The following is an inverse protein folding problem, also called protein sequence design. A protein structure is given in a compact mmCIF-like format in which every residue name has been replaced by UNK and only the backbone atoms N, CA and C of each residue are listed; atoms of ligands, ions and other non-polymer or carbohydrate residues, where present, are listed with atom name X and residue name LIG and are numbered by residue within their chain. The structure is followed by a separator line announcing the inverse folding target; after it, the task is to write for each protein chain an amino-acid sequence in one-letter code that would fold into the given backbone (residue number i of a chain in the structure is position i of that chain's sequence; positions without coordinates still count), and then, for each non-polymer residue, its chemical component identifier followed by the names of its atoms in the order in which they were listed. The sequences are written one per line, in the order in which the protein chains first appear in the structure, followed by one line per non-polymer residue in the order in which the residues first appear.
data_IF_138920119558
#
_entry.id   IF_138920119558
#
_cell.length_a   1.000
_cell.length_b   1.000
_cell.length_c   1.000
_cell.angle_alpha   90.00
_cell.angle_beta   90.00
_cell.angle_gamma   90.00
#
_symmetry.space_group_name_H-M   'P 1'
#
loop_
_entity.id
_entity.type
_entity.pdbx_description
1 polymer ?
#
# COMPACT_ATOMS: atom_id res chain seq x y z
N UNK A 1 -49.64 56.03 84.17
CA UNK A 1 -47.87 55.27 83.70
C UNK A 1 -48.40 54.29 82.37
N UNK A 2 -47.76 54.24 81.03
CA UNK A 2 -48.09 53.32 80.01
C UNK A 2 -47.64 53.10 78.45
N UNK A 3 -47.10 54.51 78.55
CA UNK A 3 -46.09 54.44 76.88
C UNK A 3 -44.35 54.33 77.10
N UNK A 4 -43.97 54.36 78.67
CA UNK A 4 -42.46 54.18 78.42
C UNK A 4 -42.33 52.64 77.95
N UNK A 5 -42.80 51.43 78.45
CA UNK A 5 -42.48 50.58 78.53
C UNK A 5 -42.40 49.60 77.03
N UNK A 6 -43.64 50.10 76.50
CA UNK A 6 -43.85 49.28 75.11
C UNK A 6 -42.62 50.26 74.02
N UNK A 7 -42.21 51.28 74.31
CA UNK A 7 -41.01 52.18 73.83
C UNK A 7 -40.03 51.35 73.82
N UNK A 8 -39.80 50.63 74.72
CA UNK A 8 -38.05 50.42 75.34
C UNK A 8 -38.10 48.70 74.83
N UNK A 9 -38.82 47.88 74.82
CA UNK A 9 -39.16 46.67 74.15
C UNK A 9 -39.44 46.95 72.71
N UNK A 10 -40.62 47.43 72.24
CA UNK A 10 -40.04 47.42 70.58
C UNK A 10 -38.42 48.02 70.07
N UNK A 11 -38.04 48.40 70.94
CA UNK A 11 -36.52 48.71 70.67
C UNK A 11 -35.27 48.44 70.99
N UNK A 12 -35.96 46.95 71.86
CA UNK A 12 -34.49 45.81 72.20
C UNK A 12 -35.47 44.81 71.13
N UNK A 13 -35.54 44.59 70.92
CA UNK A 13 -36.52 44.03 70.08
C UNK A 13 -35.70 44.03 68.59
N UNK A 14 -36.29 45.01 68.03
CA UNK A 14 -35.26 45.66 67.26
C UNK A 14 -34.24 45.59 66.91
N UNK A 15 -33.19 45.74 67.68
CA UNK A 15 -31.49 45.51 68.09
C UNK A 15 -31.30 43.88 67.86
N UNK A 16 -32.15 42.89 68.22
CA UNK A 16 -31.69 41.69 68.31
C UNK A 16 -32.40 41.34 66.53
N UNK A 17 -33.61 41.70 66.42
CA UNK A 17 -33.85 41.46 64.99
C UNK A 17 -33.07 41.77 63.60
N UNK A 18 -31.87 43.13 63.90
CA UNK A 18 -31.44 44.22 63.17
C UNK A 18 -30.02 43.10 63.27
N UNK A 19 -29.39 42.81 64.25
CA UNK A 19 -28.70 41.92 64.48
C UNK A 19 -28.99 40.47 64.06
N UNK A 20 -29.79 39.75 63.98
CA UNK A 20 -29.84 38.59 63.34
C UNK A 20 -29.93 38.84 61.58
N UNK A 21 -30.47 39.79 61.40
CA UNK A 21 -30.47 40.23 59.60
C UNK A 21 -29.50 40.24 59.16
N UNK A 22 -28.50 41.18 60.05
CA UNK A 22 -27.17 41.22 59.71
C UNK A 22 -26.30 39.91 59.56
N UNK A 23 -26.60 38.96 60.59
CA UNK A 23 -25.45 37.80 60.37
C UNK A 23 -26.04 37.05 59.20
N UNK A 24 -27.39 36.75 58.63
CA UNK A 24 -27.95 36.34 57.70
C UNK A 24 -27.23 37.04 56.25
N UNK A 25 -27.75 38.10 56.08
CA UNK A 25 -26.68 38.90 55.32
C UNK A 25 -25.33 38.50 54.83
N UNK A 26 -24.45 38.65 56.38
CA UNK A 26 -23.06 38.48 56.21
C UNK A 26 -22.46 36.83 55.18
N UNK A 27 -23.34 36.46 56.13
CA UNK A 27 -23.24 34.56 55.60
C UNK A 27 -23.77 34.36 53.75
N UNK A 28 -24.81 35.05 53.60
CA UNK A 28 -25.16 34.94 52.09
C UNK A 28 -24.41 35.67 51.42
N UNK A 29 -23.86 36.30 52.11
CA UNK A 29 -22.22 37.55 51.19
C UNK A 29 -21.30 36.40 51.00
N UNK A 30 -20.89 36.21 51.87
CA UNK A 30 -19.65 34.73 52.07
C UNK A 30 -20.29 33.67 51.37
N UNK A 31 -21.10 33.14 51.20
CA UNK A 31 -21.99 32.35 50.42
C UNK A 31 -21.37 32.59 48.89
N UNK A 32 -22.14 33.90 48.44
CA UNK A 32 -21.99 34.52 47.22
C UNK A 32 -20.50 34.89 46.97
N UNK A 33 -19.54 35.22 47.50
CA UNK A 33 -18.29 34.85 47.32
C UNK A 33 -17.68 33.79 47.17
N UNK A 34 -17.58 33.13 47.74
CA UNK A 34 -17.14 31.51 47.17
C UNK A 34 -17.72 30.96 45.92
N UNK A 35 -19.00 30.95 45.55
CA UNK A 35 -19.63 30.53 44.60
C UNK A 35 -18.92 31.69 43.37
N UNK A 36 -18.62 32.81 43.61
CA UNK A 36 -18.07 33.50 42.55
C UNK A 36 -16.52 32.85 42.53
N UNK A 37 -16.05 32.74 43.43
CA UNK A 37 -14.49 32.25 43.02
C UNK A 37 -14.60 30.58 42.98
N UNK A 38 -15.29 29.85 43.06
CA UNK A 38 -15.56 28.63 42.45
C UNK A 38 -15.86 28.49 40.93
N UNK A 39 -16.79 29.64 40.38
CA UNK A 39 -16.74 29.41 39.32
C UNK A 39 -16.03 30.16 38.10
N UNK A 40 -15.14 31.36 39.05
CA UNK A 40 -14.24 32.04 37.90
C UNK A 40 -12.97 30.67 37.98
N UNK A 41 -12.61 29.61 38.77
CA UNK A 41 -12.03 28.67 38.69
C UNK A 41 -12.60 27.68 37.11
N UNK A 42 -13.78 27.23 37.35
CA UNK A 42 -14.44 26.77 36.23
C UNK A 42 -14.50 27.41 35.27
N UNK A 43 -14.19 28.70 34.93
CA UNK A 43 -14.17 30.03 33.49
C UNK A 43 -13.04 29.53 33.14
N UNK A 44 -12.11 29.40 34.09
CA UNK A 44 -10.46 29.19 33.47
C UNK A 44 -9.97 27.77 33.02
N UNK A 45 -10.97 26.85 33.80
CA UNK A 45 -10.94 25.42 33.22
C UNK A 45 -11.28 25.28 32.04
N UNK A 46 -12.27 26.00 31.64
CA UNK A 46 -13.21 25.36 30.89
C UNK A 46 -12.43 26.80 29.31
N UNK A 47 -11.78 27.71 29.40
CA UNK A 47 -11.09 28.71 28.49
C UNK A 47 -9.90 27.91 28.63
N UNK A 48 -9.15 27.24 29.31
CA UNK A 48 -8.11 26.17 29.03
C UNK A 48 -8.45 25.16 27.74
N UNK A 49 -9.41 24.72 27.99
CA UNK A 49 -10.06 23.59 27.47
C UNK A 49 -9.82 24.50 25.92
N UNK A 50 -10.95 25.51 25.84
CA UNK A 50 -10.98 25.75 24.42
C UNK A 50 -9.39 26.21 23.48
N UNK A 51 -8.69 26.14 24.32
CA UNK A 51 -7.26 26.43 23.18
C UNK A 51 -6.92 25.38 23.40
N UNK A 52 -6.71 23.81 23.38
CA UNK A 52 -6.65 22.57 23.04
C UNK A 52 -6.84 22.79 21.92
N UNK A 53 -5.67 22.32 21.37
CA UNK A 53 -5.72 21.41 19.13
C UNK A 53 -5.69 20.37 19.21
N UNK A 54 -6.20 19.67 18.26
CA UNK A 54 -6.17 18.55 17.75
C UNK A 54 -4.60 18.12 17.66
N UNK A 55 -4.39 16.75 18.28
CA UNK A 55 -2.96 16.27 17.56
C UNK A 55 -2.38 15.67 16.62
N UNK A 56 -2.03 16.52 15.51
CA UNK A 56 -2.70 16.42 14.49
C UNK A 56 -1.06 15.29 14.09
N UNK A 57 -1.16 14.03 13.28
CA UNK A 57 -0.48 13.22 13.15
C UNK A 57 0.23 13.54 11.58
N UNK A 58 1.71 14.03 11.42
CA UNK A 58 2.25 14.38 10.53
C UNK A 58 1.76 12.97 9.02
N UNK A 59 1.51 13.77 7.85
CA UNK A 59 0.72 13.54 6.46
C UNK A 59 2.62 12.42 6.18
N UNK A 60 2.11 11.35 5.56
CA UNK A 60 2.90 10.39 4.86
C UNK A 60 3.36 11.28 3.55
N UNK A 61 4.68 11.21 3.31
CA UNK A 61 5.35 11.84 2.27
C UNK A 61 4.50 11.44 0.72
N UNK A 62 4.57 12.03 -0.09
CA UNK A 62 3.57 12.08 -1.71
C UNK A 62 4.99 10.70 -2.47
N UNK A 63 3.82 9.61 -2.59
CA UNK A 63 4.70 9.08 -3.60
C UNK A 63 5.30 9.33 -4.81
N UNK A 64 6.40 9.08 -4.75
CA UNK A 64 7.31 9.77 -5.88
C UNK A 64 7.66 8.22 -7.00
N UNK A 65 7.23 8.17 -8.16
CA UNK A 65 7.61 6.91 -8.61
C UNK A 65 9.40 7.11 -9.22
N UNK A 66 10.14 5.93 -8.80
CA UNK A 66 11.16 5.54 -9.29
C UNK A 66 10.83 4.98 -10.45
N UNK A 67 12.12 5.21 -11.58
CA UNK A 67 12.14 4.18 -12.55
C UNK A 67 12.25 2.57 -12.53
N UNK A 68 11.66 1.95 -13.12
CA UNK A 68 11.37 0.16 -13.15
C UNK A 68 12.55 -0.30 -13.00
N UNK A 69 13.28 -0.76 -12.46
CA UNK A 69 14.87 -1.47 -12.16
C UNK A 69 14.34 -2.93 -13.16
N UNK A 70 14.58 -3.01 -13.95
CA UNK A 70 14.81 -4.48 -14.38
C UNK A 70 15.80 -5.21 -14.39
N UNK A 71 15.61 -6.38 -14.13
CA UNK A 71 16.65 -7.40 -13.39
C UNK A 71 17.56 -8.26 -14.67
N UNK A 72 18.62 -7.56 -14.78
CA UNK A 72 19.42 -8.82 -15.79
C UNK A 72 19.33 -10.12 -15.35
N UNK A 73 19.09 -10.46 -14.18
CA UNK A 73 19.68 -12.39 -13.57
C UNK A 73 18.31 -12.97 -13.93
N UNK A 74 16.71 -12.40 -13.69
CA UNK A 74 15.86 -12.70 -13.92
C UNK A 74 15.23 -12.46 -15.19
N UNK A 75 15.72 -12.07 -16.34
CA UNK A 75 15.72 -12.12 -17.52
C UNK A 75 16.52 -13.27 -17.78
N UNK A 76 17.96 -13.30 -17.60
CA UNK A 76 19.04 -14.75 -17.61
C UNK A 76 18.33 -15.79 -17.25
N UNK A 77 16.84 -15.95 -16.28
CA UNK A 77 16.84 -17.56 -16.26
C UNK A 77 16.23 -17.96 -17.19
N UNK A 78 15.03 -16.79 -17.97
CA UNK A 78 15.04 -17.32 -19.39
C UNK A 78 15.84 -17.95 -20.76
N UNK A 79 16.95 -17.41 -20.36
CA UNK A 79 18.31 -18.15 -21.37
C UNK A 79 18.47 -19.19 -20.72
N UNK A 80 18.39 -19.92 -19.81
CA UNK A 80 18.65 -21.32 -19.56
C UNK A 80 18.35 -21.78 -20.13
N UNK A 81 19.06 -23.38 -20.56
CA UNK A 81 19.01 -24.65 -21.42
C UNK A 81 18.39 -25.74 -20.61
N UNK A 82 17.68 -26.69 -21.64
CA UNK A 82 17.19 -27.92 -20.66
C UNK A 82 18.13 -28.20 -20.63
N UNK A 83 18.16 -29.50 -19.54
CA UNK A 83 18.52 -30.30 -18.66
C UNK A 83 17.58 -31.50 -18.27
N UNK A 84 18.26 -32.84 -18.21
CA UNK A 84 17.95 -34.08 -17.49
C UNK A 84 16.87 -34.69 -18.64
N UNK A 85 17.20 -34.68 -19.83
CA UNK A 85 16.61 -35.02 -21.17
C UNK A 85 16.49 -36.76 -20.64
N UNK A 86 14.86 -36.83 -20.73
CA UNK A 86 14.25 -38.22 -20.90
C UNK A 86 13.22 -38.85 -21.56
N UNK A 87 12.94 -40.26 -22.51
CA UNK A 87 12.07 -40.76 -22.99
C UNK A 87 11.09 -40.93 -22.68
N UNK A 88 9.86 -40.78 -23.13
CA UNK A 88 8.76 -40.76 -23.06
C UNK A 88 8.25 -41.75 -23.99
N UNK A 89 8.02 -43.10 -23.93
CA UNK A 89 7.40 -43.85 -25.14
C UNK A 89 5.83 -43.49 -25.34
N UNK A 90 5.05 -43.19 -26.41
CA UNK A 90 3.86 -43.08 -26.87
C UNK A 90 3.23 -44.14 -26.24
N UNK A 91 3.10 -45.35 -26.52
CA UNK A 91 2.55 -46.34 -26.36
C UNK A 91 3.33 -47.59 -24.93
N UNK A 92 2.61 -48.05 -23.69
CA UNK A 92 3.37 -49.15 -22.92
C UNK A 92 4.09 -50.12 -23.77
N UNK A 93 3.60 -50.64 -24.59
CA UNK A 93 3.91 -51.67 -25.88
C UNK A 93 3.30 -51.28 -27.30
N UNK A 94 4.45 -51.66 -28.20
CA UNK A 94 4.00 -51.46 -29.59
C UNK A 94 3.73 -52.89 -30.30
N UNK A 95 1.94 -52.67 -30.58
CA UNK A 95 1.40 -53.89 -31.00
C UNK A 95 1.40 -53.57 -32.37
N UNK A 96 1.39 -52.57 -33.46
CA UNK A 96 1.22 -52.90 -34.64
C UNK A 96 2.76 -53.03 -35.52
N UNK A 97 2.58 -53.42 -36.73
CA UNK A 97 3.79 -53.38 -37.23
C UNK A 97 4.28 -51.71 -37.15
N UNK A 98 5.76 -52.00 -37.12
CA UNK A 98 5.88 -50.32 -37.43
C UNK A 98 6.41 -50.62 -38.69
N UNK A 99 5.77 -48.63 -38.91
CA UNK A 99 5.70 -48.27 -40.28
C UNK A 99 7.37 -47.17 -39.91
N UNK A 100 7.32 -46.33 -41.22
CA UNK A 100 7.75 -45.29 -41.41
C UNK A 100 7.35 -44.15 -40.82
N UNK A 101 5.28 -43.98 -40.71
CA UNK A 101 4.50 -43.39 -40.51
C UNK A 101 4.35 -43.34 -38.96
N UNK A 102 4.56 -44.62 -38.30
CA UNK A 102 4.79 -44.64 -37.02
C UNK A 102 5.40 -43.80 -35.78
N UNK A 103 5.14 -43.36 -34.99
CA UNK A 103 5.60 -42.48 -33.65
C UNK A 103 5.66 -43.53 -32.15
N UNK A 104 6.95 -43.46 -31.83
CA UNK A 104 7.35 -44.66 -30.73
C UNK A 104 7.29 -43.93 -29.78
N UNK A 105 7.77 -42.72 -29.35
CA UNK A 105 7.74 -41.61 -28.42
C UNK A 105 7.75 -40.03 -28.30
N UNK A 106 8.45 -39.54 -27.28
CA UNK A 106 9.08 -38.56 -27.68
C UNK A 106 9.71 -38.20 -26.34
N UNK A 107 10.56 -36.83 -26.43
CA UNK A 107 11.45 -36.47 -25.57
C UNK A 107 10.95 -35.80 -24.27
N UNK A 108 11.13 -35.42 -22.98
CA UNK A 108 11.07 -34.28 -22.06
C UNK A 108 12.40 -34.67 -21.52
N UNK A 109 11.92 -32.82 -20.85
CA UNK A 109 13.80 -32.16 -20.50
C UNK A 109 12.72 -31.51 -19.60
N UNK A 110 13.96 -31.07 -18.29
CA UNK A 110 13.71 -30.05 -17.25
C UNK A 110 13.83 -28.84 -17.63
N UNK A 111 12.75 -27.82 -17.92
CA UNK A 111 13.14 -26.35 -18.10
C UNK A 111 12.91 -25.79 -17.18
N UNK A 112 14.06 -24.97 -16.63
CA UNK A 112 14.55 -24.37 -15.14
C UNK A 112 13.95 -22.98 -15.37
N UNK A 113 13.10 -22.31 -16.38
CA UNK A 113 13.37 -21.20 -17.37
C UNK A 113 11.32 -20.95 -16.99
N UNK A 114 10.84 -21.67 -16.21
CA UNK A 114 8.85 -21.64 -15.64
C UNK A 114 8.32 -22.07 -17.14
N UNK A 115 9.13 -22.65 -18.16
CA UNK A 115 8.42 -23.28 -19.30
C UNK A 115 8.04 -24.80 -19.34
N UNK A 116 6.63 -25.03 -19.57
CA UNK A 116 6.06 -26.24 -19.15
C UNK A 116 6.68 -27.68 -20.02
N UNK A 117 7.27 -28.78 -19.30
CA UNK A 117 7.94 -29.54 -19.20
C UNK A 117 8.44 -30.65 -20.63
N UNK A 118 8.60 -29.87 -21.21
CA UNK A 118 8.79 -29.99 -23.19
C UNK A 118 9.45 -29.48 -23.83
N UNK A 119 10.63 -29.81 -24.17
CA UNK A 119 11.35 -29.28 -25.36
C UNK A 119 10.34 -29.32 -26.72
N UNK A 120 10.72 -28.37 -27.13
CA UNK A 120 9.87 -28.29 -28.88
C UNK A 120 10.72 -29.02 -29.69
N UNK A 121 11.92 -28.82 -29.85
CA UNK A 121 12.36 -30.27 -30.78
C UNK A 121 13.65 -30.96 -29.84
N UNK A 122 13.86 -32.10 -30.67
CA UNK A 122 15.39 -32.56 -30.19
C UNK A 122 15.90 -32.91 -31.69
N UNK A 123 17.76 -32.72 -31.68
CA UNK A 123 18.26 -33.52 -32.77
C UNK A 123 19.11 -34.23 -32.16
N UNK A 124 19.06 -35.42 -32.72
CA UNK A 124 19.97 -37.15 -32.55
C UNK A 124 21.23 -36.51 -33.40
N UNK A 125 22.26 -36.45 -32.39
CA UNK A 125 23.86 -36.59 -32.82
C UNK A 125 24.47 -37.76 -32.91
N UNK A 126 24.25 -38.93 -32.08
CA UNK A 126 24.92 -39.79 -32.41
C UNK A 126 24.14 -41.27 -31.09
N UNK A 127 25.13 -41.75 -31.17
CA UNK A 127 24.91 -43.35 -29.86
C UNK A 127 24.51 -44.45 -30.49
N UNK A 128 24.39 -45.82 -30.06
CA UNK A 128 25.11 -46.78 -30.86
C UNK A 128 23.94 -47.54 -31.73
N UNK A 129 22.94 -46.94 -31.54
CA UNK A 129 21.49 -47.23 -32.38
C UNK A 129 20.58 -46.13 -32.85
N UNK A 130 21.62 -45.08 -33.10
CA UNK A 130 21.08 -43.74 -33.84
C UNK A 130 20.25 -43.99 -35.06
N UNK A 131 21.04 -45.03 -36.35
CA UNK A 131 20.80 -45.45 -37.03
C UNK A 131 19.61 -46.38 -37.49
N UNK A 132 18.91 -46.44 -35.83
CA UNK A 132 17.62 -47.38 -35.64
C UNK A 132 16.35 -46.34 -35.93
N UNK A 133 16.94 -45.10 -35.50
CA UNK A 133 15.79 -44.48 -35.17
C UNK A 133 15.86 -42.81 -36.40
N UNK A 134 15.06 -41.86 -36.48
CA UNK A 134 15.04 -41.18 -37.22
C UNK A 134 13.53 -39.81 -36.49
N UNK A 135 14.34 -38.21 -36.64
CA UNK A 135 12.70 -37.58 -35.96
C UNK A 135 11.56 -37.37 -36.75
N UNK A 136 10.46 -37.41 -36.27
CA UNK A 136 9.55 -36.40 -36.65
C UNK A 136 9.34 -34.64 -35.92
N UNK A 137 9.57 -34.25 -36.72
CA UNK A 137 8.87 -32.78 -36.27
C UNK A 137 7.75 -32.76 -36.74
N UNK A 138 6.90 -31.45 -36.04
CA UNK A 138 5.23 -31.57 -35.96
C UNK A 138 5.14 -30.23 -35.01
N UNK A 139 4.33 -29.60 -35.96
CA UNK A 139 4.16 -27.71 -35.92
C UNK A 139 3.01 -28.19 -34.94
N UNK A 140 3.34 -27.08 -33.14
CA UNK A 140 2.62 -27.37 -32.45
C UNK A 140 2.51 -28.68 -31.93
N UNK A 141 3.25 -29.59 -31.65
CA UNK A 141 2.49 -30.97 -30.82
C UNK A 141 4.22 -31.86 -31.17
N UNK A 142 4.20 -32.25 -29.60
CA UNK A 142 5.17 -33.12 -29.20
C UNK A 142 6.13 -33.71 -30.09
N UNK A 143 7.61 -33.02 -30.26
CA UNK A 143 8.55 -33.83 -31.50
C UNK A 143 8.89 -34.96 -30.61
N UNK A 144 8.72 -36.21 -31.79
CA UNK A 144 8.48 -37.26 -31.37
C UNK A 144 9.32 -38.08 -32.45
N UNK A 145 10.22 -39.18 -32.03
CA UNK A 145 11.13 -40.59 -32.48
C UNK A 145 10.21 -41.03 -33.29
N UNK A 146 10.60 -41.30 -34.33
CA UNK A 146 10.02 -42.71 -35.84
C UNK A 146 10.86 -43.61 -35.97
N UNK A 147 10.67 -44.99 -36.20
CA UNK A 147 11.87 -45.79 -36.67
C UNK A 147 12.47 -45.67 -38.22
N UNK A 148 13.23 -46.15 -38.03
CA UNK A 148 14.12 -46.00 -39.93
C UNK A 148 13.84 -47.48 -40.53
N UNK A 149 14.04 -47.32 -41.43
CA UNK A 149 13.73 -48.71 -42.54
C UNK A 149 14.69 -49.95 -41.57
N UNK A 150 15.61 -49.83 -41.05
CA UNK A 150 16.52 -51.29 -40.74
C UNK A 150 15.54 -51.37 -39.32
N UNK A 151 14.82 -50.71 -38.05
CA UNK A 151 14.43 -50.83 -37.32
C UNK A 151 12.78 -51.87 -37.21
N UNK A 152 12.20 -51.23 -38.39
CA UNK A 152 10.96 -51.72 -38.96
C UNK A 152 11.55 -52.77 -39.48
N UNK A 153 12.19 -53.41 -40.33
CA UNK A 153 12.38 -54.87 -40.28
C UNK A 153 13.40 -55.56 -39.22
N UNK A 154 14.13 -55.24 -38.36
CA UNK A 154 13.90 -55.76 -37.11
C UNK A 154 13.02 -56.01 -36.35
N UNK A 155 12.16 -54.95 -35.82
CA UNK A 155 10.82 -55.43 -35.22
C UNK A 155 10.01 -55.71 -36.41
N UNK A 156 9.80 -55.98 -37.09
CA UNK A 156 8.42 -56.88 -37.96
C UNK A 156 8.91 -57.91 -38.18
N UNK A 157 10.21 -58.46 -38.24
CA UNK A 157 10.50 -59.49 -38.15
C UNK A 157 10.37 -60.65 -36.79
N UNK A 158 10.70 -59.42 -36.17
CA UNK A 158 10.58 -59.96 -34.29
C UNK A 158 8.58 -60.56 -34.20
N UNK A 159 8.16 -59.76 -34.32
CA UNK A 159 6.61 -59.56 -34.18
C UNK A 159 6.00 -60.82 -34.89
N UNK A 160 6.35 -61.10 -36.20
CA UNK A 160 5.86 -62.56 -36.77
C UNK A 160 6.29 -64.12 -35.67
N UNK A 161 6.92 -63.83 -34.77
CA UNK A 161 7.77 -65.04 -34.42
C UNK A 161 7.68 -64.68 -32.71
N UNK A 162 7.28 -63.56 -32.02
CA UNK A 162 7.35 -63.53 -30.90
C UNK A 162 5.61 -64.26 -30.11
N UNK A 163 6.38 -65.36 -29.51
CA UNK A 163 5.29 -65.54 -28.51
C UNK A 163 4.84 -65.66 -27.42
N UNK A 164 6.13 -64.44 -26.73
CA UNK A 164 5.40 -63.74 -25.74
C UNK A 164 6.15 -62.19 -25.68
N UNK A 165 5.61 -61.37 -24.73
CA UNK A 165 6.31 -59.76 -24.96
C UNK A 165 8.12 -59.82 -24.62
N UNK A 166 8.57 -59.10 -25.47
CA UNK A 166 10.09 -59.26 -25.67
C UNK A 166 10.06 -57.44 -25.43
N UNK A 167 11.30 -57.27 -24.87
CA UNK A 167 12.00 -55.55 -24.62
C UNK A 167 13.07 -55.20 -24.80
N UNK A 168 13.62 -54.78 -25.75
CA UNK A 168 14.96 -54.28 -26.06
C UNK A 168 15.10 -52.51 -25.41
N UNK A 169 16.74 -52.11 -25.06
CA UNK A 169 16.92 -51.21 -24.90
C UNK A 169 17.56 -50.80 -25.83
N UNK A 170 17.64 -49.17 -26.05
CA UNK A 170 18.19 -48.81 -27.30
C UNK A 170 19.22 -47.01 -26.33
N UNK A 171 20.03 -47.22 -26.80
CA UNK A 171 20.88 -45.78 -26.67
C UNK A 171 21.13 -44.87 -27.73
N UNK A 172 20.79 -43.14 -27.47
CA UNK A 172 20.77 -42.39 -28.02
C UNK A 172 21.67 -41.10 -27.41
N UNK A 173 22.02 -40.36 -28.24
CA UNK A 173 23.19 -39.11 -28.01
C UNK A 173 22.07 -38.12 -28.85
N UNK A 174 21.49 -37.27 -27.47
CA UNK A 174 20.61 -36.18 -28.22
C UNK A 174 21.09 -34.79 -27.56
N UNK A 175 20.52 -33.60 -28.36
CA UNK A 175 20.25 -32.77 -27.73
C UNK A 175 18.98 -31.72 -27.86
N UNK A 176 18.42 -31.24 -26.68
CA UNK A 176 16.94 -30.91 -26.85
C UNK A 176 16.93 -29.60 -27.33
N UNK A 177 15.79 -28.88 -27.46
CA UNK A 177 15.36 -27.38 -28.03
C UNK A 177 14.42 -26.90 -27.16
N UNK A 178 14.37 -25.83 -26.42
CA UNK A 178 12.93 -25.22 -25.55
C UNK A 178 12.52 -24.61 -26.59
N UNK A 179 11.27 -24.24 -26.52
CA UNK A 179 10.21 -23.22 -27.44
C UNK A 179 10.82 -22.07 -27.54
N UNK A 180 11.97 -21.41 -26.86
CA UNK A 180 12.84 -19.91 -27.49
C UNK A 180 13.97 -20.20 -28.28
N UNK A 181 14.34 -22.15 -28.42
CA UNK A 181 15.81 -22.17 -28.95
C UNK A 181 17.12 -22.33 -28.40
N UNK A 182 16.70 -22.50 -26.93
CA UNK A 182 17.77 -22.65 -26.27
C UNK A 182 18.46 -24.37 -26.26
N UNK A 183 19.54 -24.66 -26.37
CA UNK A 183 19.80 -25.70 -26.57
C UNK A 183 20.69 -26.17 -25.35
N UNK A 184 20.48 -27.56 -24.82
CA UNK A 184 20.97 -28.08 -24.36
C UNK A 184 22.78 -28.65 -24.23
N UNK A 185 23.39 -29.20 -23.29
CA UNK A 185 24.02 -30.15 -23.92
C UNK A 185 23.77 -31.48 -24.71
N UNK A 186 25.00 -31.78 -25.25
CA UNK A 186 24.81 -33.43 -25.77
C UNK A 186 24.63 -34.34 -24.64
N UNK A 187 23.28 -35.54 -24.40
CA UNK A 187 23.19 -36.13 -23.36
C UNK A 187 22.79 -38.02 -23.76
N UNK A 188 23.39 -38.45 -23.39
CA UNK A 188 23.11 -40.05 -23.42
C UNK A 188 21.99 -40.41 -22.67
N UNK A 189 21.34 -40.96 -23.69
CA UNK A 189 19.66 -41.45 -23.04
C UNK A 189 19.66 -43.07 -23.58
N UNK A 190 19.56 -43.84 -22.65
CA UNK A 190 19.07 -45.38 -22.64
C UNK A 190 17.43 -45.24 -22.44
N UNK A 191 16.68 -46.07 -23.15
CA UNK A 191 15.01 -46.21 -23.20
C UNK A 191 14.49 -47.61 -23.30
N UNK A 192 14.04 -48.13 -22.94
CA UNK A 192 13.18 -49.59 -23.87
C UNK A 192 12.10 -49.88 -24.29
N UNK A 193 11.84 -50.97 -25.56
CA UNK A 193 11.08 -50.68 -26.15
C UNK A 193 10.39 -51.87 -26.31
N UNK A 194 9.06 -52.30 -25.84
CA UNK A 194 8.20 -53.45 -25.80
C UNK A 194 7.39 -54.07 -26.74
N UNK A 195 7.03 -55.21 -27.26
CA UNK A 195 6.80 -55.68 -28.37
C UNK A 195 5.32 -56.75 -28.14
N UNK A 196 4.43 -56.52 -28.91
CA UNK A 196 3.03 -57.05 -28.92
C UNK A 196 2.52 -57.15 -30.13
N UNK A 197 1.48 -58.49 -30.13
CA UNK A 197 0.88 -57.84 -31.77
C UNK A 197 -0.15 -57.28 -32.15
N UNK A 198 -0.58 -57.19 -33.44
CA UNK A 198 -1.00 -55.81 -33.92
C UNK A 198 -2.78 -55.37 -34.18
N UNK A 199 -2.93 -54.32 -34.28
CA UNK A 199 -4.38 -53.88 -34.87
C UNK A 199 -3.63 -52.44 -35.48
N UNK A 200 -5.01 -51.61 -36.77
CA UNK A 200 -4.25 -51.03 -37.81
C UNK A 200 -4.67 -49.50 -37.85
N UNK A 201 -4.32 -48.69 -39.07
CA UNK A 201 -4.44 -47.17 -39.96
C UNK A 201 -4.41 -46.07 -38.68
N UNK A 202 -4.12 -44.46 -39.29
CA UNK A 202 -3.96 -44.03 -40.79
C UNK A 202 -3.28 -42.87 -41.03
N UNK A 203 -3.71 -41.69 -42.03
CA UNK A 203 -2.28 -40.47 -41.60
C UNK A 203 -2.81 -39.58 -42.97
N UNK A 204 -2.59 -38.41 -42.92
CA UNK A 204 -2.02 -37.42 -43.91
C UNK A 204 -1.91 -35.51 -44.07
N UNK A 205 -0.85 -34.89 -44.89
CA UNK A 205 -0.92 -33.24 -44.85
C UNK A 205 -0.82 -32.48 -45.78
N UNK A 206 -0.61 -31.11 -45.70
CA UNK A 206 -0.59 -30.28 -46.76
C UNK A 206 0.45 -28.74 -46.25
N UNK A 207 0.80 -27.84 -47.40
CA UNK A 207 0.55 -26.18 -47.68
C UNK A 207 1.33 -25.52 -48.29
N UNK A 208 1.56 -23.81 -48.30
CA UNK A 208 1.75 -22.96 -49.46
C UNK A 208 2.84 -21.82 -49.51
N UNK A 209 3.55 -20.81 -50.12
CA UNK A 209 4.72 -19.83 -50.18
C UNK A 209 4.01 -18.50 -50.14
N UNK A 210 5.12 -17.58 -50.33
CA UNK A 210 5.38 -15.59 -49.60
C UNK A 210 6.16 -14.93 -50.15
N UNK A 211 5.92 -13.39 -50.22
CA UNK A 211 7.15 -12.45 -50.46
C UNK A 211 6.75 -11.11 -50.19
N UNK A 212 7.45 -9.87 -50.27
CA UNK A 212 8.54 -9.19 -49.46
C UNK A 212 8.39 -7.45 -49.65
N UNK A 213 8.70 -6.65 -48.99
CA UNK A 213 8.93 -4.93 -48.95
C UNK A 213 10.03 -4.30 -48.84
N UNK A 214 9.98 -2.77 -49.08
CA UNK A 214 11.42 -2.14 -48.91
C UNK A 214 11.80 -1.19 -47.99
N UNK A 215 12.27 0.50 -47.52
CA UNK A 215 12.55 0.88 -46.24
C UNK A 215 13.35 2.23 -46.75
N UNK A 216 13.27 3.14 -44.91
CA UNK A 216 14.18 4.35 -45.15
C UNK A 216 14.83 4.81 -43.64
N UNK A 217 15.00 5.91 -43.32
CA UNK A 217 16.20 6.14 -42.49
C UNK A 217 15.89 5.64 -40.79
N UNK A 218 16.96 6.42 -39.85
CA UNK A 218 17.26 4.91 -38.54
C UNK A 218 17.03 5.78 -37.51
N UNK A 219 16.20 5.39 -36.44
CA UNK A 219 16.67 6.10 -34.53
C UNK A 219 17.06 5.43 -33.62
N UNK A 220 17.26 5.22 -32.51
CA UNK A 220 18.02 5.01 -31.39
C UNK A 220 17.32 3.39 -31.12
N UNK A 221 16.26 3.28 -31.10
CA UNK A 221 15.83 2.17 -30.97
C UNK A 221 16.11 1.43 -32.27
N UNK A 222 16.16 1.69 -33.59
CA UNK A 222 16.26 1.00 -34.48
C UNK A 222 18.01 0.80 -34.84
N UNK A 223 19.08 1.62 -34.16
CA UNK A 223 20.19 1.01 -33.92
C UNK A 223 20.24 0.18 -32.56
N UNK A 224 20.03 -0.09 -31.65
CA UNK A 224 19.72 -1.33 -30.81
C UNK A 224 19.53 -2.66 -31.70
N UNK A 225 18.03 -2.37 -32.73
CA UNK A 225 17.64 -3.13 -33.27
C UNK A 225 18.87 -3.62 -34.15
N UNK A 226 19.70 -2.83 -34.65
CA UNK A 226 20.47 -3.56 -35.73
C UNK A 226 21.74 -4.41 -34.77
N UNK A 227 22.21 -4.19 -33.92
CA UNK A 227 22.93 -4.38 -33.00
C UNK A 227 22.38 -6.23 -32.83
N UNK A 228 21.27 -6.26 -32.41
CA UNK A 228 20.57 -7.36 -32.34
C UNK A 228 20.63 -7.82 -33.38
N UNK A 229 19.91 -7.55 -34.63
CA UNK A 229 20.15 -8.37 -35.68
C UNK A 229 21.54 -8.51 -36.53
N UNK A 230 22.46 -8.05 -36.21
CA UNK A 230 23.80 -8.25 -36.52
C UNK A 230 23.94 -9.73 -35.40
N UNK A 231 23.61 -9.67 -34.41
CA UNK A 231 23.93 -10.83 -33.81
C UNK A 231 23.10 -12.22 -33.93
N UNK A 232 22.01 -12.11 -34.60
CA UNK A 232 21.23 -12.69 -35.45
C UNK A 232 21.52 -13.32 -36.86
N UNK A 233 22.05 -12.78 -37.55
CA UNK A 233 22.87 -13.04 -39.01
C UNK A 233 23.90 -12.24 -39.31
N UNK A 234 24.97 -12.13 -38.98
CA UNK A 234 26.11 -11.17 -39.82
C UNK A 234 26.21 -11.11 -40.97
N UNK A 235 25.78 -12.12 -41.91
CA UNK A 235 25.52 -11.85 -43.26
C UNK A 235 24.57 -10.99 -44.33
N UNK A 236 23.38 -10.10 -43.13
CA UNK A 236 22.17 -9.54 -43.48
C UNK A 236 21.35 -9.92 -44.50
N UNK A 237 21.02 -11.34 -44.51
CA UNK A 237 20.48 -12.05 -45.27
C UNK A 237 19.02 -11.71 -44.80
N UNK A 238 17.54 -12.05 -45.59
CA UNK A 238 15.75 -11.92 -44.90
C UNK A 238 16.14 -12.12 -43.24
N UNK A 239 16.77 -13.06 -42.73
CA UNK A 239 16.78 -13.05 -41.49
C UNK A 239 16.90 -12.28 -40.72
N UNK A 240 18.49 -11.55 -40.77
CA UNK A 240 19.08 -10.18 -40.46
C UNK A 240 17.43 -9.01 -40.46
N UNK A 241 16.31 -8.89 -40.89
CA UNK A 241 16.06 -7.75 -41.80
C UNK A 241 14.26 -8.42 -40.78
N UNK A 242 14.15 -9.29 -40.82
CA UNK A 242 12.71 -10.12 -39.61
C UNK A 242 13.44 -9.97 -38.43
N UNK A 243 14.44 -9.79 -37.91
CA UNK A 243 15.63 -9.28 -36.32
C UNK A 243 15.14 -8.11 -36.19
N UNK A 244 15.55 -7.45 -37.07
CA UNK A 244 15.27 -5.79 -36.86
C UNK A 244 14.34 -5.37 -36.84
N UNK A 245 13.00 -6.01 -37.39
CA UNK A 245 11.79 -5.42 -37.26
C UNK A 245 11.18 -6.10 -36.21
N UNK A 246 11.45 -7.08 -36.05
CA UNK A 246 11.41 -7.82 -34.50
C UNK A 246 11.60 -6.88 -32.79
N UNK A 247 12.91 -6.52 -33.24
CA UNK A 247 13.52 -5.68 -32.11
C UNK A 247 13.14 -4.60 -31.97
N UNK A 248 12.34 -4.10 -33.50
CA UNK A 248 11.45 -2.50 -33.23
C UNK A 248 10.49 -2.64 -32.44
N UNK A 249 9.51 -4.04 -32.60
CA UNK A 249 8.33 -4.00 -32.21
C UNK A 249 8.36 -4.49 -30.80
N UNK A 250 9.59 -4.89 -29.98
CA UNK A 250 9.53 -5.10 -28.70
C UNK A 250 8.83 -4.14 -27.49
N UNK A 251 9.22 -2.51 -27.62
CA UNK A 251 8.21 -1.76 -26.78
C UNK A 251 6.78 -2.11 -26.67
N UNK A 252 6.27 -1.92 -28.04
CA UNK A 252 4.50 -2.09 -28.60
C UNK A 252 4.30 -3.43 -28.04
N UNK A 253 5.14 -4.53 -28.03
CA UNK A 253 4.92 -5.67 -27.48
C UNK A 253 4.56 -5.88 -26.09
N UNK A 254 5.48 -4.57 -25.55
CA UNK A 254 5.65 -4.53 -24.05
C UNK A 254 4.12 -3.57 -23.36
N UNK A 255 3.76 -3.16 -24.18
CA UNK A 255 2.59 -2.17 -23.69
C UNK A 255 3.18 -0.66 -23.72
N UNK A 256 4.71 -0.47 -24.60
CA UNK A 256 5.57 0.84 -23.86
C UNK A 256 5.14 1.28 -25.95
N UNK A 257 5.50 2.81 -25.35
CA UNK A 257 6.26 3.76 -26.90
C UNK A 257 7.04 3.35 -27.51
N UNK A 258 7.16 3.50 -28.44
CA UNK A 258 8.80 3.08 -29.25
C UNK A 258 9.55 4.21 -29.00
N UNK A 259 9.07 5.20 -28.32
CA UNK A 259 9.96 6.39 -28.11
C UNK A 259 9.90 6.42 -26.47
N UNK A 260 9.91 5.66 -26.04
CA UNK A 260 10.18 5.77 -24.10
C UNK A 260 11.71 5.62 -24.30
N UNK A 261 12.72 6.62 -23.89
CA UNK A 261 13.60 6.71 -23.10
C UNK A 261 14.36 5.66 -22.07
N UNK A 262 13.80 5.74 -21.25
CA UNK A 262 14.07 4.65 -19.87
C UNK A 262 13.67 3.22 -20.46
N UNK A 263 12.28 2.69 -21.18
CA UNK A 263 12.37 1.29 -21.64
C UNK A 263 14.01 1.11 -22.74
N UNK A 264 14.07 2.11 -23.84
CA UNK A 264 15.26 2.21 -24.67
C UNK A 264 16.55 1.57 -23.67
N UNK A 265 16.72 2.77 -22.94
CA UNK A 265 17.99 2.61 -22.47
C UNK A 265 18.33 1.58 -21.43
N UNK A 266 17.59 0.60 -20.91
CA UNK A 266 17.51 -0.52 -20.03
C UNK A 266 16.90 -1.86 -21.01
N UNK A 267 16.50 -1.90 -22.03
CA UNK A 267 16.43 -2.94 -23.11
C UNK A 267 17.70 -3.22 -23.28
N UNK A 268 18.30 -1.54 -23.73
CA UNK A 268 20.13 -1.53 -24.62
C UNK A 268 20.92 -1.94 -22.98
N UNK A 269 20.70 -1.59 -21.97
CA UNK A 269 21.95 -2.39 -20.98
C UNK A 269 21.72 -3.53 -20.57
N UNK A 270 20.45 -3.94 -20.75
CA UNK A 270 20.08 -6.00 -20.72
C UNK A 270 20.45 -6.31 -22.09
N UNK A 271 20.78 -6.09 -22.92
CA UNK A 271 20.91 -6.84 -24.35
C UNK A 271 22.63 -6.42 -24.40
N UNK A 272 23.53 -5.73 -23.67
CA UNK A 272 24.75 -5.77 -23.62
C UNK A 272 25.28 -6.19 -22.68
N UNK A 273 24.19 -6.26 -21.09
CA UNK A 273 25.06 -7.09 -20.40
C UNK A 273 24.65 -8.80 -20.36
N UNK A 274 23.28 -8.99 -21.32
CA UNK A 274 23.16 -10.55 -21.79
C UNK A 274 24.03 -11.07 -22.65
N UNK A 275 24.45 -10.38 -23.50
CA UNK A 275 24.94 -10.47 -24.70
C UNK A 275 25.43 -11.50 -25.02
N UNK A 276 26.59 -12.35 -23.67
CA UNK A 276 27.24 -13.22 -23.73
C UNK A 276 26.77 -14.83 -24.48
N UNK A 277 25.44 -14.76 -23.66
CA UNK A 277 24.50 -15.53 -23.81
C UNK A 277 23.35 -15.49 -24.16
N UNK A 278 23.10 -14.54 -25.28
CA UNK A 278 22.18 -14.55 -26.60
C UNK A 278 22.79 -14.76 -27.98
N UNK A 279 22.27 -15.39 -28.52
CA UNK A 279 22.16 -16.32 -29.88
C UNK A 279 21.09 -15.95 -30.70
N UNK A 280 21.57 -16.23 -31.77
CA UNK A 280 20.33 -16.63 -33.09
C UNK A 280 18.77 -17.24 -32.42
N UNK A 281 19.17 -18.02 -32.38
CA UNK A 281 18.59 -19.36 -31.62
C UNK A 281 17.24 -18.50 -30.36
N UNK A 282 17.94 -17.90 -29.21
CA UNK A 282 17.25 -17.83 -27.67
C UNK A 282 17.18 -16.37 -27.95
N UNK A 283 17.04 -15.52 -28.97
CA UNK A 283 16.42 -13.96 -29.40
C UNK A 283 15.39 -13.91 -28.83
N UNK A 284 14.10 -14.70 -28.81
CA UNK A 284 12.70 -14.91 -28.47
C UNK A 284 12.59 -14.50 -27.28
N UNK A 285 13.59 -15.74 -26.39
CA UNK A 285 13.23 -15.72 -24.65
C UNK A 285 14.08 -14.46 -23.99
N UNK A 286 15.02 -13.93 -24.59
CA UNK A 286 15.38 -12.17 -24.33
C UNK A 286 14.04 -11.05 -24.25
N UNK A 287 13.54 -11.43 -25.39
CA UNK A 287 12.36 -10.52 -25.89
C UNK A 287 10.95 -10.72 -24.27
N UNK A 288 11.14 -11.94 -24.70
CA UNK A 288 9.93 -12.37 -23.67
C UNK A 288 10.19 -12.09 -22.14
N UNK A 289 11.50 -11.97 -21.89
CA UNK A 289 11.93 -11.77 -20.57
C UNK A 289 11.61 -10.34 -20.28
N UNK A 290 12.51 -9.44 -20.73
CA UNK A 290 12.08 -8.13 -21.19
C UNK A 290 10.78 -7.62 -20.93
N UNK A 291 9.74 -7.95 -21.48
CA UNK A 291 8.63 -7.71 -21.33
C UNK A 291 7.98 -7.89 -19.87
N UNK A 292 7.81 -9.44 -19.57
CA UNK A 292 8.06 -10.04 -18.56
C UNK A 292 8.46 -9.03 -17.05
N UNK A 293 9.91 -8.75 -17.19
CA UNK A 293 10.43 -8.47 -16.18
C UNK A 293 9.42 -6.35 -15.90
N UNK A 294 9.12 -5.81 -17.42
CA UNK A 294 8.53 -4.56 -17.14
C UNK A 294 7.58 -4.41 -16.32
N UNK A 295 6.27 -5.61 -17.26
CA UNK A 295 5.41 -5.90 -16.50
C UNK A 295 5.47 -5.71 -15.14
N UNK A 296 5.83 -6.66 -14.45
CA UNK A 296 6.26 -6.79 -13.17
C UNK A 296 6.83 -5.79 -12.46
N UNK A 297 7.54 -4.74 -12.51
CA UNK A 297 8.46 -3.98 -12.21
C UNK A 297 7.15 -2.84 -12.46
N UNK A 298 6.18 -2.50 -13.07
CA UNK A 298 5.28 -1.15 -13.12
C UNK A 298 4.37 -2.09 -12.60
N UNK A 299 3.98 -3.57 -12.07
CA UNK A 299 2.63 -4.17 -10.96
C UNK A 299 3.50 -3.49 -9.70
N UNK A 300 4.77 -3.70 -9.53
CA UNK A 300 5.49 -3.35 -8.42
C UNK A 300 5.12 -1.51 -7.86
N UNK A 301 5.43 -0.64 -8.99
CA UNK A 301 5.28 0.42 -8.66
C UNK A 301 3.85 0.59 -8.85
N UNK A 302 3.27 0.36 -9.48
CA UNK A 302 1.47 0.87 -9.08
C UNK A 302 0.44 0.04 -7.52
N UNK A 303 1.23 -1.21 -7.12
CA UNK A 303 1.06 -1.40 -5.81
C UNK A 303 1.50 -0.62 -4.65
N UNK A 304 2.82 0.06 -4.98
CA UNK A 304 3.43 0.79 -4.23
C UNK A 304 2.52 2.13 -4.48
N UNK A 305 2.45 2.70 -5.12
CA UNK A 305 1.65 3.78 -5.52
C UNK A 305 0.53 3.99 -4.20
N UNK A 306 -0.47 3.03 -4.68
CA UNK A 306 -1.77 2.40 -4.10
C UNK A 306 -1.40 2.16 -2.62
N UNK A 307 -0.64 1.77 -1.68
CA UNK A 307 -0.45 1.64 -0.58
C UNK A 307 0.24 2.76 -0.11
N UNK A 308 0.56 3.81 -0.46
CA UNK A 308 0.93 5.23 -0.40
C UNK A 308 -0.06 5.98 -0.32
N UNK A 309 -1.16 5.61 -1.32
CA UNK A 309 -2.36 6.72 -1.20
C UNK A 309 -3.17 6.49 0.01
N UNK A 310 -3.15 4.74 0.27
CA UNK A 310 -4.23 4.12 1.31
C UNK A 310 -3.63 4.89 2.44
N UNK A 311 -2.31 5.07 2.75
CA UNK A 311 -1.92 4.98 3.68
C UNK A 311 -1.69 6.39 4.08
N UNK A 312 -1.65 7.27 3.31
CA UNK A 312 -2.05 9.49 3.08
C UNK A 312 -3.76 8.95 3.83
N UNK A 313 -4.26 8.47 2.92
CA UNK A 313 -5.93 8.79 3.14
C UNK A 313 -6.38 8.11 4.64
N UNK A 314 -5.73 7.19 4.91
CA UNK A 314 -6.19 6.71 6.48
C UNK A 314 -5.65 8.12 7.36
N UNK A 315 -4.18 8.51 7.64
CA UNK A 315 -4.27 9.67 8.31
C UNK A 315 -4.32 10.76 7.98
N UNK A 316 -5.05 11.23 6.99
CA UNK A 316 -5.85 12.08 6.78
C UNK A 316 -6.99 12.03 7.47
N UNK A 317 -7.88 10.99 7.26
CA UNK A 317 -8.97 10.47 8.16
C UNK A 317 -9.37 10.75 9.62
N UNK A 318 -7.74 10.27 10.08
CA UNK A 318 -7.54 9.98 11.68
C UNK A 318 -7.46 11.57 11.78
N UNK A 319 -6.98 12.34 11.39
CA UNK A 319 -6.81 13.79 11.73
C UNK A 319 -8.10 14.72 11.62
N UNK A 320 -8.84 14.17 10.72
CA UNK A 320 -10.14 14.75 10.50
C UNK A 320 -11.61 14.13 11.47
N UNK A 321 -11.03 12.98 12.61
CA UNK A 321 -11.32 12.50 13.19
C UNK A 321 -10.99 13.06 14.54
N UNK A 322 -9.70 13.16 14.91
CA UNK A 322 -9.02 14.14 15.94
C UNK A 322 -9.83 15.92 15.96
N UNK A 323 -10.10 16.35 14.91
CA UNK A 323 -10.51 17.79 14.78
C UNK A 323 -11.73 17.78 15.21
N UNK A 324 -12.55 16.55 14.70
CA UNK A 324 -14.07 16.86 15.20
C UNK A 324 -14.09 16.83 16.39
N UNK A 325 -13.31 15.35 17.05
CA UNK A 325 -13.72 15.67 18.48
C UNK A 325 -13.22 16.72 19.31
N UNK A 326 -11.87 17.05 18.85
CA UNK A 326 -11.53 18.71 19.29
C UNK A 326 -12.25 19.84 19.53
N UNK A 327 -13.10 20.03 18.14
CA UNK A 327 -14.28 20.86 18.09
C UNK A 327 -15.37 20.70 18.63
N UNK A 328 -15.67 19.83 19.06
CA UNK A 328 -16.44 19.13 20.04
C UNK A 328 -16.53 19.36 21.02
N UNK A 329 -15.34 19.34 22.03
CA UNK A 329 -14.49 19.20 23.12
C UNK A 329 -14.55 21.08 23.28
N UNK A 330 -14.22 21.88 22.26
CA UNK A 330 -14.67 23.15 22.20
C UNK A 330 -15.33 23.67 22.53
N UNK A 331 -16.63 23.15 21.59
CA UNK A 331 -18.18 23.72 21.81
C UNK A 331 -19.23 23.13 23.10
N UNK A 332 -18.65 22.13 23.77
CA UNK A 332 -18.81 22.08 25.65
C UNK A 332 -18.40 22.51 26.36
N UNK A 333 -16.90 22.88 26.09
CA UNK A 333 -16.29 23.71 26.47
C UNK A 333 -16.38 25.55 26.46
N UNK A 334 -17.19 25.65 25.70
CA UNK A 334 -17.60 27.33 25.71
C UNK A 334 -19.37 27.10 26.21
N UNK A 335 -19.92 26.33 26.08
CA UNK A 335 -21.52 26.14 26.58
C UNK A 335 -20.71 26.45 28.20
N UNK A 336 -20.31 25.79 28.49
CA UNK A 336 -19.56 25.64 30.09
C UNK A 336 -19.37 26.68 30.66
N UNK A 337 -18.03 27.40 29.90
CA UNK A 337 -17.67 28.88 30.49
C UNK A 337 -18.84 29.81 30.13
N UNK A 338 -19.99 29.81 29.25
CA UNK A 338 -21.04 30.50 29.13
C UNK A 338 -22.27 30.52 30.31
N UNK A 339 -22.62 29.13 30.49
CA UNK A 339 -23.20 28.67 31.96
C UNK A 339 -22.43 29.40 33.39
N UNK A 340 -21.15 29.01 33.05
CA UNK A 340 -20.08 29.68 34.47
C UNK A 340 -20.54 31.01 34.66
N UNK A 341 -20.14 31.29 33.57
CA UNK A 341 -20.07 33.42 33.70
C UNK A 341 -21.83 34.01 34.40
N UNK A 342 -22.90 33.03 33.59
CA UNK A 342 -24.07 33.75 34.19
C UNK A 342 -24.09 32.92 35.71
N UNK A 343 -23.79 32.59 36.24
CA UNK A 343 -23.88 31.79 37.47
C UNK A 343 -22.72 32.74 38.30
N UNK A 344 -21.74 32.60 37.54
CA UNK A 344 -21.13 34.21 38.64
C UNK A 344 -21.76 35.52 38.31
N UNK A 345 -21.94 35.73 36.97
CA UNK A 345 -22.42 37.08 37.48
C UNK A 345 -23.98 37.30 38.08
N UNK A 346 -24.94 36.19 38.35
CA UNK A 346 -26.15 35.95 39.23
C UNK A 346 -26.13 36.06 40.77
N UNK A 347 -24.26 35.83 40.42
CA UNK A 347 -24.13 35.83 42.44
C UNK A 347 -23.10 36.82 42.63
N UNK A 348 -22.44 37.66 41.87
CA UNK A 348 -21.99 38.91 41.81
C UNK A 348 -23.26 39.87 41.91
N UNK A 349 -23.95 40.17 41.46
CA UNK A 349 -25.40 40.81 41.23
C UNK A 349 -26.23 40.70 42.64
N UNK A 350 -26.39 39.76 42.76
CA UNK A 350 -26.88 39.28 44.60
C UNK A 350 -26.01 39.81 45.41
N UNK A 351 -24.64 39.52 45.51
CA UNK A 351 -23.73 39.80 46.20
C UNK A 351 -23.52 41.32 45.88
N UNK A 352 -23.47 42.26 45.33
CA UNK A 352 -23.60 43.57 45.15
C UNK A 352 -24.98 44.20 45.53
N UNK A 353 -26.20 43.72 45.75
CA UNK A 353 -27.21 43.91 46.35
C UNK A 353 -27.34 43.82 47.54
N UNK A 354 -26.26 42.40 47.72
CA UNK A 354 -26.45 42.46 49.63
C UNK A 354 -25.72 43.47 50.49
N UNK A 355 -24.41 43.63 49.87
CA UNK A 355 -23.55 44.47 50.17
C UNK A 355 -24.24 46.12 50.08
N UNK A 356 -25.03 46.70 48.86
CA UNK A 356 -25.97 47.81 49.21
C UNK A 356 -26.76 47.86 50.25
N UNK A 357 -27.37 46.94 50.52
CA UNK A 357 -28.10 46.73 51.42
C UNK A 357 -27.49 47.01 52.94
N UNK A 358 -26.13 46.19 52.81
CA UNK A 358 -25.80 46.10 54.31
C UNK A 358 -24.89 47.48 54.36
N UNK A 359 -24.74 48.42 53.98
CA UNK A 359 -24.30 49.62 53.09
C UNK A 359 -24.86 51.08 53.66
N UNK A 360 -26.53 50.52 53.27
CA UNK A 360 -27.63 51.24 53.93
C UNK A 360 -27.90 51.05 55.16
N UNK A 361 -27.62 49.50 55.79
CA UNK A 361 -27.93 49.76 57.03
C UNK A 361 -26.44 49.92 58.16
N UNK A 362 -25.30 49.78 57.50
CA UNK A 362 -24.13 50.32 58.44
C UNK A 362 -24.39 52.40 58.49
N UNK A 363 -24.52 52.66 57.63
CA UNK A 363 -24.94 54.13 57.02
C UNK A 363 -25.88 55.06 58.24
N UNK A 364 -27.22 53.76 58.23
CA UNK A 364 -28.26 54.49 59.01
C UNK A 364 -27.58 54.39 60.35
N UNK A 365 -27.00 53.03 60.73
CA UNK A 365 -26.14 52.95 62.47
C UNK A 365 -24.98 53.99 62.14
N UNK A 366 -24.16 54.61 61.55
CA UNK A 366 -23.22 55.85 61.81
C UNK A 366 -24.50 56.75 61.86
N UNK A 367 -25.47 57.44 60.87
CA UNK A 367 -26.40 58.65 61.03
C UNK A 367 -27.32 58.60 62.54
N UNK A 368 -27.44 57.54 63.15
CA UNK A 368 -28.06 57.56 64.48
C UNK A 368 -27.06 57.24 65.44
N UNK A 369 -25.70 57.04 65.50
CA UNK A 369 -24.75 57.36 66.20
C UNK A 369 -24.36 58.71 66.42
N UNK A 370 -23.97 59.38 64.83
CA UNK A 370 -23.56 60.63 64.77
C UNK A 370 -24.84 61.76 65.62
N UNK A 371 -25.94 61.03 65.26
CA UNK A 371 -26.89 62.08 66.21
C UNK A 371 -26.71 61.84 67.36
N UNK A 372 -26.75 60.38 68.19
CA UNK A 372 -26.75 60.33 69.15
C UNK A 372 -25.40 60.99 69.84
N UNK A 373 -24.28 60.94 69.11
CA UNK A 373 -23.15 61.72 69.55
C UNK A 373 -23.40 63.41 69.67
N UNK A 374 -23.97 64.16 68.74
CA UNK A 374 -24.63 65.59 68.74
C UNK A 374 -25.14 65.33 69.64
N UNK A 375 -26.60 65.00 69.86
CA UNK A 375 -27.39 64.94 71.13
C UNK A 375 -27.32 65.10 72.56
N UNK A 376 -25.67 64.34 72.81
CA UNK A 376 -24.93 64.16 73.73
C UNK A 376 -24.05 65.28 74.13
N UNK A 377 -23.22 65.97 73.15
CA UNK A 377 -22.74 67.45 72.71
C UNK A 377 -23.87 68.33 72.85
N UNK A 378 -24.37 68.91 72.21
CA UNK A 378 -25.52 69.77 72.71
C UNK A 378 -25.72 69.88 74.44
N UNK A 379 -26.20 68.25 74.71
CA UNK A 379 -26.58 68.59 76.23
C UNK A 379 -25.46 68.41 77.41
N UNK A 380 -24.33 68.88 76.74
CA UNK A 380 -22.89 68.72 77.29
C UNK A 380 -22.70 70.38 77.20
N UNK A 381 -22.74 71.02 75.84
CA UNK A 381 -22.78 72.75 75.93
C UNK A 381 -23.40 73.28 76.50
N UNK A 382 -24.75 72.65 76.57
CA UNK A 382 -25.93 73.55 77.01
C UNK A 382 -25.90 73.56 78.85
N UNK A 383 -25.16 72.50 79.30
CA UNK A 383 -24.77 72.78 80.75
C UNK A 383 -23.79 73.46 81.24
N UNK A 384 -22.71 73.64 79.87
CA UNK A 384 -21.45 74.72 79.96
C UNK A 384 -22.32 76.44 79.90
N UNK A 385 -22.74 76.80 79.00
CA UNK A 385 -23.88 77.78 78.97
C UNK A 385 -24.32 78.38 79.95
N UNK A 386 -24.80 77.81 81.44
CA UNK A 386 -25.69 78.03 82.28
C UNK A 386 -24.65 78.29 83.72
N UNK A 387 -23.72 78.36 83.52
CA UNK A 387 -22.21 78.67 84.56
C UNK A 387 -21.73 79.65 84.20
N UNK A 388 -21.55 81.02 83.58
CA UNK A 388 -21.08 81.66 82.95
C UNK A 388 -21.53 82.77 82.35
N UNK A 389 -22.47 83.55 83.86
CA UNK A 389 -22.44 84.61 83.40
C UNK A 389 -23.35 85.38 85.08
N UNK A 390 -22.75 84.99 86.14
CA UNK A 390 -22.79 85.88 87.52
C UNK A 390 -21.62 86.23 87.96
N UNK A 391 -21.23 87.46 88.36
CA UNK A 391 -20.37 88.29 89.58
C UNK A 391 -19.18 89.26 88.24
N UNK A 392 -19.37 90.51 89.23
CA UNK A 392 -18.41 91.71 88.43
C UNK A 392 -19.30 92.71 88.52
N UNK A 393 -19.70 93.81 90.38
CA UNK A 393 -20.16 94.93 89.72
C UNK A 393 -19.25 95.95 90.45
N UNK A 394 -19.48 97.32 90.01
CA UNK A 394 -19.24 98.35 90.89
C UNK A 394 -19.72 99.39 90.52
N UNK A 395 -21.10 100.26 90.68
CA UNK A 395 -21.19 101.86 91.09
C UNK A 395 -22.66 102.30 90.94
#
# INVERSE_FOLDING_TARGET
MNFSIKRTLSQTQGETVLRAARAVYLMAAIASLVIIVVGLIFVLFFQLRTWQSASEIPLPRVYSPSSPILSADDIGKFLTPPQNIRFIPAMSSIHAPLSNRSRLGHFTADTPNGLASYPIDFDILGGKDAALFDRVRSAGKRSGLKPTKALISKVNGLLHTLRKPESATYELEVIARDRFGNMSKPEAISFSLTYVPPSEKSKTSATLPTRMKSAKKITELQQLAKNIAFLVDPKRTPAYFAAYRRAQAVPKKCGVSSNNTTFISDFRRLFDQLRPKLRATNMEAFYTGVCSEWHRALSEQQAAQERAREARASVIAQNEAANAEAEGGRMLAAAGRDIALTVVGAALSAFLLISFLLAFLAIENHTRAVRRAVETLTKNSSNQGSRGAENGASS
#
